data_IF_697018332223
#
_entry.id   IF_697018332223
#
_cell.length_a   1.000
_cell.length_b   1.000
_cell.length_c   1.000
_cell.angle_alpha   90.00
_cell.angle_beta   90.00
_cell.angle_gamma   90.00
#
_symmetry.space_group_name_H-M   'P 1'
#
loop_
_entity.id
_entity.type
_entity.pdbx_description
1 polymer ?
#
# COMPACT_ATOMS: atom_id res chain seq x y z
N UNK A 1 -12.94 37.73 58.32
CA UNK A 1 -14.62 37.08 57.72
C UNK A 1 -14.12 37.24 56.51
N UNK A 2 -14.01 35.89 56.06
CA UNK A 2 -13.41 35.24 54.49
C UNK A 2 -14.52 34.18 53.73
N UNK A 3 -14.85 34.76 52.83
CA UNK A 3 -15.92 33.87 52.02
C UNK A 3 -15.12 32.67 51.06
N UNK A 4 -15.64 31.33 51.04
CA UNK A 4 -15.18 30.50 50.65
C UNK A 4 -15.91 31.17 48.77
N UNK A 5 -14.64 30.03 48.36
CA UNK A 5 -14.72 30.18 46.63
C UNK A 5 -15.32 29.43 46.64
N UNK A 6 -16.39 29.70 45.70
CA UNK A 6 -17.48 28.43 45.09
C UNK A 6 -16.05 27.38 43.63
N UNK A 7 -16.26 26.29 43.80
CA UNK A 7 -15.48 25.82 42.67
C UNK A 7 -16.72 25.33 41.88
N UNK A 8 -16.60 26.09 40.46
CA UNK A 8 -17.42 25.52 39.17
C UNK A 8 -17.44 23.84 38.76
N UNK A 9 -18.46 23.44 38.16
CA UNK A 9 -18.49 21.87 37.70
C UNK A 9 -17.52 22.10 36.21
N UNK A 10 -16.48 21.27 36.37
CA UNK A 10 -15.33 20.84 35.18
C UNK A 10 -16.63 20.11 33.91
N UNK A 11 -16.98 20.91 33.03
CA UNK A 11 -16.91 20.16 31.74
C UNK A 11 -16.38 19.28 31.39
N UNK A 12 -16.89 18.25 31.55
CA UNK A 12 -16.27 17.32 30.74
C UNK A 12 -16.76 17.11 29.04
N UNK A 13 -15.34 17.46 28.73
CA UNK A 13 -15.86 17.75 26.99
C UNK A 13 -15.72 16.15 26.36
N UNK A 14 -16.81 15.87 25.37
CA UNK A 14 -16.64 15.00 24.38
C UNK A 14 -15.98 14.18 24.26
N UNK A 15 -15.33 12.63 24.76
CA UNK A 15 -14.54 11.50 24.61
C UNK A 15 -14.43 11.56 22.86
N UNK A 16 -13.21 12.00 22.52
CA UNK A 16 -13.02 11.53 21.09
C UNK A 16 -13.10 10.01 20.85
N UNK A 17 -13.89 9.41 20.14
CA UNK A 17 -14.18 8.35 19.92
C UNK A 17 -12.98 7.51 18.97
N UNK A 18 -12.29 7.27 19.40
CA UNK A 18 -10.88 6.26 18.65
C UNK A 18 -11.87 5.36 17.42
N UNK A 19 -10.96 5.81 15.87
CA UNK A 19 -12.27 4.93 15.20
C UNK A 19 -11.87 3.28 15.12
N UNK A 20 -12.59 3.00 15.03
CA UNK A 20 -12.70 1.36 15.39
C UNK A 20 -12.08 1.10 13.82
N UNK A 21 -10.88 0.13 14.25
CA UNK A 21 -10.32 -0.75 13.14
C UNK A 21 -11.68 -1.45 12.65
N UNK A 22 -11.47 -1.30 10.86
CA UNK A 22 -12.65 -2.26 10.32
C UNK A 22 -12.34 -3.71 10.61
N UNK A 23 -13.40 -4.46 10.69
CA UNK A 23 -13.54 -6.08 11.36
C UNK A 23 -13.36 -6.86 9.83
N UNK A 24 -12.97 -8.08 9.74
CA UNK A 24 -13.12 -8.58 9.32
C UNK A 24 -14.07 -8.51 7.77
N UNK A 25 -14.97 -8.47 7.80
CA UNK A 25 -16.27 -8.24 6.69
C UNK A 25 -16.59 -7.07 6.64
N UNK A 26 -15.52 -5.92 6.93
CA UNK A 26 -15.48 -4.72 6.25
C UNK A 26 -14.26 -4.60 5.23
N UNK A 27 -15.39 -4.23 3.53
CA UNK A 27 -14.79 -4.04 2.44
C UNK A 27 -13.45 -3.42 2.48
N UNK A 28 -12.88 -3.04 1.08
CA UNK A 28 -11.42 -2.43 1.31
C UNK A 28 -11.60 -1.05 1.86
N UNK A 29 -10.84 -0.53 2.79
CA UNK A 29 -10.94 0.87 3.21
C UNK A 29 -10.97 2.19 2.20
N UNK A 30 -9.85 2.12 1.26
CA UNK A 30 -9.51 3.21 -0.02
C UNK A 30 -10.95 3.06 -1.24
N UNK A 31 -10.76 1.96 -1.67
CA UNK A 31 -11.69 1.61 -2.75
C UNK A 31 -13.26 1.09 -2.25
N UNK A 32 -14.32 1.16 -3.51
CA UNK A 32 -15.75 0.38 -3.27
C UNK A 32 -15.43 -0.81 -4.16
N UNK A 33 -15.95 -2.01 -3.34
CA UNK A 33 -15.71 -3.25 -4.08
C UNK A 33 -16.10 -3.82 -5.60
N UNK A 34 -17.49 -2.71 -6.02
CA UNK A 34 -17.28 -2.79 -7.49
C UNK A 34 -16.30 -2.49 -8.19
N UNK A 35 -15.36 -1.66 -7.73
CA UNK A 35 -13.95 -1.15 -8.35
C UNK A 35 -12.74 -2.37 -8.16
N UNK A 36 -13.34 -3.43 -7.92
CA UNK A 36 -12.20 -4.75 -7.56
C UNK A 36 -11.54 -4.73 -8.93
N UNK A 37 -10.45 -4.83 -9.39
CA UNK A 37 -9.31 -5.18 -10.50
C UNK A 37 -10.43 -6.79 -10.97
N UNK A 38 -9.95 -6.62 -12.43
CA UNK A 38 -10.14 -7.83 -13.23
C UNK A 38 -9.30 -8.84 -12.56
N UNK A 39 -9.65 -9.80 -12.45
CA UNK A 39 -8.53 -10.94 -11.83
C UNK A 39 -8.03 -11.83 -13.04
N UNK A 40 -8.88 -11.66 -14.39
CA UNK A 40 -8.30 -11.93 -15.57
C UNK A 40 -7.37 -11.37 -15.84
N UNK A 41 -6.76 -10.11 -15.78
CA UNK A 41 -6.09 -9.17 -16.40
C UNK A 41 -4.98 -9.74 -16.42
N UNK A 42 -4.51 -10.91 -17.94
CA UNK A 42 -3.33 -11.21 -18.25
C UNK A 42 -2.03 -10.50 -18.04
N UNK A 43 -1.85 -9.00 -17.77
CA UNK A 43 -0.69 -8.44 -17.09
C UNK A 43 -0.50 -8.61 -15.42
N UNK A 44 -1.70 -8.80 -14.98
CA UNK A 44 -1.90 -8.97 -13.29
C UNK A 44 -2.15 -9.56 -12.94
N UNK A 45 -2.49 -10.70 -13.22
CA UNK A 45 -3.25 -12.11 -13.06
C UNK A 45 -2.18 -12.92 -11.86
N UNK A 46 -0.69 -12.73 -12.64
CA UNK A 46 0.20 -13.34 -11.74
C UNK A 46 0.20 -12.73 -10.58
N UNK A 47 0.29 -11.27 -10.71
CA UNK A 47 0.51 -10.47 -8.85
C UNK A 47 -0.68 -10.96 -8.29
N UNK A 48 -1.73 -10.71 -8.73
CA UNK A 48 -3.08 -10.87 -7.94
C UNK A 48 -3.28 -12.68 -7.24
N UNK A 49 -2.67 -13.74 -8.35
CA UNK A 49 -2.50 -15.12 -7.57
C UNK A 49 -1.29 -15.61 -6.82
N UNK A 50 0.06 -14.71 -6.70
CA UNK A 50 0.68 -14.57 -5.58
C UNK A 50 -0.16 -14.36 -4.37
N UNK A 51 -0.32 -12.63 -4.68
CA UNK A 51 -0.56 -11.69 -3.42
C UNK A 51 -1.52 -12.33 -2.58
N UNK A 52 -2.78 -13.72 -3.36
CA UNK A 52 -3.40 -14.68 -2.71
C UNK A 52 -2.81 -15.16 -1.47
N UNK A 53 -1.55 -15.66 -1.97
CA UNK A 53 -0.68 -16.53 -1.58
C UNK A 53 0.18 -15.75 -0.07
N UNK A 54 -0.29 -14.77 -0.53
CA UNK A 54 0.93 -13.73 0.77
C UNK A 54 2.05 -13.43 0.24
N UNK A 55 2.25 -13.93 -1.17
CA UNK A 55 3.71 -13.39 -1.95
C UNK A 55 3.62 -12.16 -2.91
N UNK A 56 4.23 -11.50 -3.19
CA UNK A 56 4.92 -10.79 -4.63
C UNK A 56 5.78 -11.72 -5.29
N UNK A 57 4.81 -11.39 -6.37
CA UNK A 57 5.23 -12.08 -7.74
C UNK A 57 5.78 -10.99 -8.89
N UNK A 58 7.04 -10.56 -9.07
CA UNK A 58 7.36 -9.85 -10.00
C UNK A 58 7.97 -10.46 -11.31
N UNK A 59 7.91 -9.45 -12.83
CA UNK A 59 8.95 -10.09 -13.89
C UNK A 59 10.38 -9.64 -14.06
N UNK A 60 10.77 -10.47 -14.57
CA UNK A 60 12.31 -10.92 -14.72
C UNK A 60 12.32 -11.01 -16.62
N UNK A 61 13.49 -10.23 -16.92
CA UNK A 61 14.13 -10.82 -18.19
C UNK A 61 14.79 -12.67 -18.32
N UNK A 62 14.29 -13.37 -18.86
CA UNK A 62 14.51 -14.50 -19.02
C UNK A 62 15.92 -14.59 -19.20
N UNK A 63 16.34 -13.34 -20.35
CA UNK A 63 17.67 -13.69 -20.77
C UNK A 63 19.12 -13.32 -20.15
N UNK A 64 18.68 -11.95 -19.15
CA UNK A 64 19.76 -11.36 -18.41
C UNK A 64 19.02 -10.94 -17.07
N UNK A 65 18.39 -11.59 -16.51
CA UNK A 65 17.84 -11.61 -15.30
C UNK A 65 17.64 -10.21 -14.62
N UNK A 66 17.20 -9.10 -15.29
CA UNK A 66 17.33 -7.89 -15.02
C UNK A 66 15.65 -7.77 -14.49
N UNK A 67 15.08 -7.08 -13.76
CA UNK A 67 13.75 -6.82 -13.82
C UNK A 67 13.09 -6.13 -14.53
N UNK A 68 11.45 -6.27 -14.57
CA UNK A 68 10.90 -5.76 -15.74
C UNK A 68 9.67 -5.33 -15.48
N UNK A 69 9.28 -4.27 -16.20
CA UNK A 69 8.27 -3.42 -15.45
C UNK A 69 6.93 -4.20 -15.89
N UNK A 70 5.73 -4.01 -15.67
CA UNK A 70 4.89 -5.01 -15.60
C UNK A 70 4.49 -5.31 -17.10
N UNK A 71 3.76 -4.21 -17.32
CA UNK A 71 3.82 -3.63 -19.05
C UNK A 71 4.78 -3.58 -20.43
N UNK A 72 6.09 -4.04 -19.79
CA UNK A 72 7.22 -3.74 -20.38
C UNK A 72 6.98 -5.00 -21.41
N UNK A 73 7.37 -4.64 -22.83
CA UNK A 73 7.28 -5.77 -24.09
C UNK A 73 8.93 -6.17 -24.70
N UNK A 74 10.13 -5.33 -24.26
CA UNK A 74 11.49 -5.69 -24.54
C UNK A 74 12.36 -5.12 -23.65
N UNK A 75 13.38 -5.67 -23.16
CA UNK A 75 13.97 -5.87 -22.00
C UNK A 75 15.51 -4.53 -22.76
N UNK A 76 14.80 -3.60 -21.39
CA UNK A 76 15.89 -2.46 -21.95
C UNK A 76 17.28 -2.59 -21.64
N UNK A 77 17.73 -3.54 -21.06
CA UNK A 77 19.45 -3.81 -20.94
C UNK A 77 19.92 -5.23 -22.16
N UNK A 78 19.23 -5.99 -22.33
CA UNK A 78 19.73 -6.67 -23.51
C UNK A 78 19.13 -6.90 -24.99
N UNK A 79 17.74 -5.92 -25.13
CA UNK A 79 17.27 -6.11 -26.02
C UNK A 79 16.55 -7.45 -26.81
N UNK A 80 16.01 -8.30 -25.52
CA UNK A 80 15.05 -9.43 -25.38
C UNK A 80 14.23 -9.22 -25.78
N UNK A 81 13.15 -10.19 -26.27
CA UNK A 81 11.65 -10.25 -25.98
C UNK A 81 11.33 -10.38 -24.71
N UNK A 82 10.45 -9.54 -24.00
CA UNK A 82 9.67 -9.80 -22.52
C UNK A 82 8.11 -9.95 -22.97
N UNK A 83 7.68 -10.33 -23.85
CA UNK A 83 6.27 -9.99 -24.03
C UNK A 83 5.19 -11.25 -23.10
N UNK A 84 4.06 -10.50 -22.60
CA UNK A 84 3.17 -11.62 -21.37
C UNK A 84 2.79 -12.75 -22.04
N UNK A 85 3.21 -13.89 -21.27
CA UNK A 85 2.38 -15.21 -21.86
C UNK A 85 3.89 -15.60 -22.75
N UNK A 86 4.74 -15.17 -22.45
CA UNK A 86 6.30 -15.88 -23.58
C UNK A 86 7.39 -16.25 -22.69
N UNK A 87 8.10 -16.76 -23.17
CA UNK A 87 9.33 -17.57 -22.57
C UNK A 87 10.52 -16.23 -22.07
N UNK A 88 10.51 -15.29 -22.55
CA UNK A 88 11.40 -14.16 -22.31
C UNK A 88 11.14 -13.21 -21.05
N UNK A 89 9.75 -13.56 -20.23
CA UNK A 89 9.48 -12.69 -18.98
C UNK A 89 9.19 -14.28 -17.65
N UNK A 90 9.98 -13.95 -16.66
CA UNK A 90 9.79 -14.77 -16.24
C UNK A 90 9.53 -13.97 -14.71
N UNK A 91 8.39 -15.14 -14.20
CA UNK A 91 7.97 -15.04 -12.93
C UNK A 91 8.62 -15.09 -11.65
N UNK A 92 9.13 -14.80 -10.51
CA UNK A 92 9.34 -14.84 -9.42
C UNK A 92 9.32 -14.20 -8.20
N UNK A 93 9.33 -15.03 -7.16
CA UNK A 93 8.61 -14.38 -6.38
C UNK A 93 10.21 -13.43 -5.48
N UNK A 94 9.56 -12.65 -4.96
CA UNK A 94 10.65 -11.38 -4.25
C UNK A 94 10.39 -10.55 -2.71
N UNK A 95 11.86 -10.36 -2.26
CA UNK A 95 11.13 -9.95 -0.95
C UNK A 95 10.08 -9.30 -0.83
N UNK A 96 9.67 -9.15 0.32
CA UNK A 96 8.76 -8.09 0.84
C UNK A 96 9.13 -6.77 1.71
N UNK A 97 10.09 -6.56 1.02
CA UNK A 97 10.91 -5.20 1.38
C UNK A 97 11.43 -4.09 0.59
N UNK A 98 11.34 -2.92 0.98
CA UNK A 98 11.63 -2.03 0.16
C UNK A 98 12.12 -0.68 0.95
N UNK A 99 11.94 0.51 -0.19
CA UNK A 99 12.35 1.85 0.73
C UNK A 99 11.74 3.01 -0.64
N UNK A 100 11.03 3.67 0.67
CA UNK A 100 10.08 4.41 -0.29
C UNK A 100 11.32 5.72 -1.18
N UNK A 101 10.60 5.92 -2.11
CA UNK A 101 11.36 6.48 -3.30
C UNK A 101 10.84 7.79 -3.42
N UNK A 102 9.27 7.64 -3.49
CA UNK A 102 8.14 9.65 -3.29
C UNK A 102 7.50 8.79 -2.70
N UNK A 103 6.57 9.76 -1.96
CA UNK A 103 5.23 9.98 -1.58
C UNK A 103 4.44 10.63 -1.67
N UNK A 104 3.06 10.73 -2.09
CA UNK A 104 2.02 11.82 -1.99
C UNK A 104 1.08 11.50 -1.03
N UNK A 105 0.41 12.64 -0.84
CA UNK A 105 -1.02 12.32 -0.49
C UNK A 105 -2.43 12.76 -1.19
N UNK A 106 -2.84 11.79 -1.25
CA UNK A 106 -4.35 12.22 -2.43
C UNK A 106 -5.48 13.13 -1.53
N UNK A 107 -5.84 14.06 -1.66
CA UNK A 107 -7.08 14.48 -0.73
C UNK A 107 -8.27 14.95 -1.95
N UNK A 108 -8.44 14.79 -2.94
CA UNK A 108 -9.75 14.16 -3.84
C UNK A 108 -10.25 13.07 -3.50
N UNK A 109 -11.40 13.16 -3.17
CA UNK A 109 -12.40 12.35 -3.22
C UNK A 109 -12.97 12.04 -4.57
N UNK A 110 -13.52 11.13 -4.94
CA UNK A 110 -14.24 10.71 -6.09
C UNK A 110 -15.80 9.92 -5.47
N UNK A 111 -16.66 10.44 -5.27
CA UNK A 111 -17.74 9.60 -4.99
C UNK A 111 -18.64 8.44 -6.03
N UNK A 112 -18.38 7.45 -4.99
CA UNK A 112 -19.18 6.22 -5.70
C UNK A 112 -17.42 5.19 -5.85
N UNK A 113 -16.42 5.79 -5.81
CA UNK A 113 -15.16 5.23 -6.01
C UNK A 113 -13.80 4.84 -5.02
N UNK A 114 -14.21 5.89 -4.53
CA UNK A 114 -13.13 5.99 -2.98
C UNK A 114 -14.32 6.29 -1.92
N UNK A 115 -13.93 5.41 -0.97
CA UNK A 115 -14.41 5.39 0.56
C UNK A 115 -14.16 5.60 1.77
N UNK A 116 -12.65 5.86 1.20
CA UNK A 116 -11.94 6.45 2.40
C UNK A 116 -11.80 8.28 2.65
N UNK A 117 -12.39 8.51 4.11
CA UNK A 117 -12.90 9.96 4.30
C UNK A 117 -11.79 10.64 4.94
N UNK A 118 -10.48 10.29 4.80
CA UNK A 118 -9.33 11.05 5.01
C UNK A 118 -8.62 11.08 4.03
N UNK A 119 -7.63 11.84 3.92
CA UNK A 119 -6.39 11.56 2.76
C UNK A 119 -5.81 10.66 3.36
N UNK A 120 -5.49 9.88 1.72
CA UNK A 120 -4.42 8.92 1.44
C UNK A 120 -3.41 8.44 0.73
N UNK A 121 -1.81 8.21 1.18
CA UNK A 121 -0.85 7.90 0.47
C UNK A 121 -0.96 7.28 -0.45
N UNK A 122 -0.42 7.95 -1.49
CA UNK A 122 0.43 7.09 -2.69
C UNK A 122 1.65 7.06 -2.80
N UNK A 123 2.38 5.92 -2.53
CA UNK A 123 3.41 5.52 -2.55
C UNK A 123 4.42 4.94 -3.58
N UNK A 124 5.27 5.57 -3.96
CA UNK A 124 5.81 4.64 -4.99
C UNK A 124 7.63 4.27 -3.94
N UNK A 125 7.73 2.75 -4.29
CA UNK A 125 8.67 1.80 -3.29
C UNK A 125 9.75 1.08 -4.72
N UNK A 126 11.16 1.38 -4.31
CA UNK A 126 11.61 0.76 -4.65
C UNK A 126 12.28 -0.58 -3.59
N UNK A 127 11.67 -1.69 -4.31
CA UNK A 127 12.26 -2.99 -3.72
C UNK A 127 13.46 -3.31 -3.76
N UNK A 128 13.77 -4.18 -2.47
CA UNK A 128 14.97 -4.68 -2.80
C UNK A 128 15.16 -5.58 -3.83
N UNK A 129 14.23 -6.34 -4.89
CA UNK A 129 14.50 -7.10 -5.75
C UNK A 129 15.02 -6.21 -6.89
N UNK A 130 14.86 -4.49 -6.75
CA UNK A 130 15.45 -3.49 -8.13
C UNK A 130 14.05 -3.04 -8.55
N UNK A 131 12.72 -4.13 -8.39
CA UNK A 131 11.39 -2.92 -8.90
C UNK A 131 11.01 -2.03 -8.84
N UNK A 132 10.33 -1.13 -8.92
CA UNK A 132 9.89 0.32 -8.95
C UNK A 132 7.99 -0.27 -8.44
N UNK A 133 7.56 -0.24 -7.61
CA UNK A 133 6.19 -0.40 -7.39
C UNK A 133 5.36 1.34 -6.73
N UNK A 134 3.45 1.39 -7.57
CA UNK A 134 3.50 2.62 -6.78
C UNK A 134 2.20 1.76 -6.14
N UNK A 135 2.48 1.65 -4.57
CA UNK A 135 1.30 1.46 -3.60
C UNK A 135 0.32 2.31 -3.08
N UNK A 136 -0.34 2.11 -2.13
CA UNK A 136 -1.14 2.52 -1.13
C UNK A 136 -0.86 1.77 0.14
N UNK A 137 -1.59 2.00 1.26
CA UNK A 137 -1.20 1.72 2.61
C UNK A 137 -2.25 0.31 3.24
N UNK A 138 -1.70 -0.95 3.42
CA UNK A 138 -2.30 -2.15 3.58
C UNK A 138 -3.78 -1.71 4.65
N UNK A 139 -3.36 -0.55 5.93
CA UNK A 139 -4.73 0.13 6.38
C UNK A 139 -4.81 1.48 6.37
N UNK A 140 -5.78 1.77 7.06
CA UNK A 140 -6.21 3.08 6.73
C UNK A 140 -4.63 3.99 6.99
N UNK A 141 -4.19 4.93 6.23
CA UNK A 141 -3.28 6.16 6.87
C UNK A 141 -3.82 7.49 5.98
N UNK A 142 -3.51 8.43 6.98
CA UNK A 142 -3.74 9.97 6.35
C UNK A 142 -2.27 10.75 6.14
N UNK A 143 -0.96 9.85 6.29
CA UNK A 143 0.15 10.14 6.12
C UNK A 143 0.89 9.65 5.39
N UNK A 144 1.33 10.62 4.37
CA UNK A 144 2.96 10.05 3.44
C UNK A 144 3.70 9.55 4.65
N UNK A 145 4.90 8.69 4.52
CA UNK A 145 5.65 8.32 4.88
C UNK A 145 7.06 9.40 3.97
N UNK A 146 7.92 9.40 5.45
CA UNK A 146 9.42 10.28 4.72
C UNK A 146 10.01 9.49 3.16
N UNK A 147 10.44 9.59 2.87
CA UNK A 147 11.38 9.45 1.63
C UNK A 147 12.83 9.14 2.34
N UNK A 148 13.32 7.51 1.55
CA UNK A 148 14.07 6.86 2.65
C UNK A 148 13.75 5.88 3.36
N UNK A 149 12.24 6.41 3.86
CA UNK A 149 12.18 4.99 5.10
C UNK A 149 12.01 3.77 4.61
N UNK A 150 11.98 2.81 5.27
CA UNK A 150 11.87 1.54 5.35
C UNK A 150 10.25 0.96 5.32
N UNK A 151 9.92 -0.09 4.31
CA UNK A 151 9.21 -0.29 4.02
C UNK A 151 8.66 -2.24 3.96
N UNK A 152 7.76 -2.34 4.57
CA UNK A 152 7.06 -3.66 4.05
C UNK A 152 6.10 -3.90 3.00
N UNK A 153 5.86 -5.06 2.43
CA UNK A 153 4.89 -5.38 1.51
C UNK A 153 3.74 -6.35 2.17
N UNK A 154 2.95 -5.66 2.35
CA UNK A 154 1.65 -6.60 2.88
C UNK A 154 0.74 -6.57 2.27
N UNK A 155 -0.65 -7.11 2.37
CA UNK A 155 -1.73 -7.33 1.28
C UNK A 155 -2.79 -6.95 1.80
N UNK A 156 -4.36 -6.17 0.48
CA UNK A 156 -4.81 -6.22 1.12
C UNK A 156 -5.95 -6.60 -0.05
N UNK A 157 -7.42 -6.62 0.46
CA UNK A 157 -8.53 -7.18 -0.12
C UNK A 157 -9.49 -6.33 -0.86
N UNK A 158 -9.67 -6.24 -1.94
CA UNK A 158 -10.68 -5.41 -3.02
C UNK A 158 -11.75 -6.53 -3.95
N UNK A 159 -12.73 -6.42 -3.42
CA UNK A 159 -14.00 -7.23 -3.45
C UNK A 159 -12.76 -9.08 -3.73
N UNK A 160 -12.60 -9.79 -4.93
CA UNK A 160 -12.05 -11.11 -4.71
C UNK A 160 -10.83 -10.92 -5.36
N UNK A 161 -10.00 -9.84 -5.13
CA UNK A 161 -8.31 -9.47 -5.80
C UNK A 161 -7.64 -9.69 -4.30
N UNK A 162 -6.82 -9.89 -4.25
CA UNK A 162 -5.27 -9.30 -3.39
C UNK A 162 -4.96 -8.77 -3.96
N UNK A 163 -4.38 -7.67 -3.23
CA UNK A 163 -3.45 -6.74 -3.60
C UNK A 163 -2.10 -6.13 -3.32
N UNK A 164 -1.16 -6.07 -3.56
CA UNK A 164 -0.27 -5.59 -2.30
C UNK A 164 -0.23 -4.31 -2.04
N UNK A 165 0.34 -4.39 -1.21
CA UNK A 165 0.23 -2.58 -0.03
C UNK A 165 1.17 -2.27 0.68
N UNK A 166 1.33 -1.33 0.79
CA UNK A 166 2.32 -0.79 2.03
C UNK A 166 2.14 -1.47 3.45
N UNK A 167 2.62 -1.77 4.64
CA UNK A 167 3.17 -1.74 5.75
C UNK A 167 4.62 -0.73 6.23
N UNK A 168 4.03 0.38 7.33
CA UNK A 168 5.02 0.80 7.96
C UNK A 168 5.87 0.20 8.80
N UNK A 169 7.38 -0.32 8.93
CA UNK A 169 7.94 -0.79 10.14
C UNK A 169 7.89 0.47 11.19
N UNK A 170 7.35 0.33 12.21
CA UNK A 170 7.52 1.00 13.50
C UNK A 170 6.31 1.90 14.16
N UNK A 171 6.35 2.05 15.44
CA UNK A 171 5.14 2.93 15.79
C UNK A 171 5.31 3.99 15.87
N UNK A 172 3.70 4.53 15.25
CA UNK A 172 3.35 5.81 14.98
C UNK A 172 2.93 6.16 16.36
N UNK A 173 3.88 6.80 17.12
CA UNK A 173 3.76 7.64 18.42
C UNK A 173 3.57 9.06 17.88
N UNK A 174 2.80 10.12 18.06
CA UNK A 174 2.36 11.47 18.18
C UNK A 174 1.94 12.19 16.81
N UNK A 175 1.89 10.73 15.72
CA UNK A 175 1.94 11.22 14.34
C UNK A 175 3.41 11.36 13.53
N UNK A 176 4.19 10.59 14.42
CA UNK A 176 5.58 10.69 14.35
C UNK A 176 6.14 9.49 13.74
N UNK A 177 6.77 8.48 12.64
CA UNK A 177 7.09 7.27 12.22
C UNK A 177 8.39 7.68 13.19
N UNK A 178 8.55 6.81 14.00
CA UNK A 178 9.89 6.29 15.16
C UNK A 178 11.04 5.15 14.26
N UNK A 179 11.63 5.34 13.78
CA UNK A 179 12.79 4.64 13.22
C UNK A 179 13.67 4.21 14.02
N UNK A 180 13.66 3.57 15.22
CA UNK A 180 14.15 2.38 15.69
C UNK A 180 15.83 2.95 15.76
N UNK A 181 16.36 2.82 16.53
CA UNK A 181 17.95 2.91 16.26
C UNK A 181 18.51 1.37 16.37
#
# INVERSE_FOLDING_TARGET
MTAPRETGPQETGPLETVPQEPGPDAGDWLVAPELAPDAADPVMAPVYEAAARGVLALPFCAACSVPLELEQYVCDACGASAEIGTPGREWRDVPLAGTVHAATLVHRREPGLIVAMRPYPVIDVELDSGHRVVLTTATPSGQAPDIGAPVEIAFRTVGAVTLPAVRFQGRIADGKLLTGD
#
